data_IF_111062908014
#
_entry.id   IF_111062908014
#
_cell.length_a   1.000
_cell.length_b   1.000
_cell.length_c   1.000
_cell.angle_alpha   90.00
_cell.angle_beta   90.00
_cell.angle_gamma   90.00
#
_symmetry.space_group_name_H-M   'P 1'
#
loop_
_entity.id
_entity.type
_entity.pdbx_description
1 polymer ?
#
# COMPACT_ATOMS: atom_id res chain seq x y z
N UNK A 1 -10.72 13.25 24.18
CA UNK A 1 -10.22 13.74 23.36
C UNK A 1 -9.71 12.96 22.78
N UNK A 2 -10.00 12.52 22.72
CA UNK A 2 -9.38 12.04 22.15
C UNK A 2 -8.33 12.09 21.98
N UNK A 3 -8.36 12.00 21.74
CA UNK A 3 -7.11 12.48 20.94
C UNK A 3 -6.91 12.35 20.31
N UNK A 4 -6.13 13.29 19.59
CA UNK A 4 -5.49 13.89 18.20
C UNK A 4 -5.20 12.18 17.48
N UNK A 5 -6.08 12.21 16.34
CA UNK A 5 -5.63 11.13 15.15
C UNK A 5 -3.83 11.88 14.18
N UNK A 6 -3.23 10.88 14.33
CA UNK A 6 -1.88 10.98 13.71
C UNK A 6 -1.73 10.66 12.42
N UNK A 7 -1.95 11.13 11.10
CA UNK A 7 -1.61 10.81 10.10
C UNK A 7 -0.20 10.94 9.81
N UNK A 8 0.44 9.64 9.54
CA UNK A 8 1.86 9.34 8.85
C UNK A 8 1.84 9.07 7.12
N UNK A 9 3.02 9.64 6.97
CA UNK A 9 3.36 9.08 5.57
C UNK A 9 4.09 8.40 5.10
N UNK A 10 4.03 6.96 4.37
CA UNK A 10 4.98 6.69 4.25
C UNK A 10 5.54 6.17 3.03
N UNK A 11 6.52 6.33 2.85
CA UNK A 11 7.10 6.20 1.17
C UNK A 11 7.88 4.70 1.38
N UNK A 12 7.46 3.68 0.05
CA UNK A 12 8.11 2.20 -0.13
C UNK A 12 8.51 2.51 -1.76
N UNK A 13 9.86 2.09 -1.40
CA UNK A 13 10.78 1.82 -2.60
C UNK A 13 10.34 0.85 -3.68
N UNK A 14 9.60 0.45 -4.43
CA UNK A 14 9.28 -1.02 -4.95
C UNK A 14 10.15 -1.85 -5.83
N UNK A 15 10.23 -3.06 -5.71
CA UNK A 15 11.08 -4.00 -6.74
C UNK A 15 10.29 -4.80 -7.25
N UNK A 16 11.03 -5.15 -8.99
CA UNK A 16 10.66 -6.32 -9.52
C UNK A 16 9.22 -6.01 -9.93
N UNK A 17 8.35 -4.80 -10.12
CA UNK A 17 6.96 -4.69 -10.77
C UNK A 17 7.69 -3.33 -11.36
N UNK A 18 6.56 -2.56 -12.15
CA UNK A 18 6.34 -1.57 -12.98
C UNK A 18 6.04 -0.55 -12.75
N UNK A 19 5.77 -0.24 -11.33
CA UNK A 19 6.31 1.02 -10.23
C UNK A 19 7.22 0.87 -9.57
N UNK A 20 7.50 2.41 -9.61
CA UNK A 20 8.74 2.31 -8.88
C UNK A 20 8.81 3.15 -7.35
N UNK A 21 7.88 3.61 -7.05
CA UNK A 21 7.63 3.95 -5.65
C UNK A 21 5.83 3.88 -4.95
N UNK A 22 5.67 3.99 -3.71
CA UNK A 22 4.36 3.77 -3.17
C UNK A 22 4.70 5.02 -2.19
N UNK A 23 3.43 6.16 -2.08
CA UNK A 23 3.25 6.69 -1.21
C UNK A 23 1.92 6.69 -0.36
N UNK A 24 1.79 6.08 1.23
CA UNK A 24 0.72 5.99 1.66
C UNK A 24 0.33 6.63 2.51
N UNK A 25 -0.27 7.51 2.75
CA UNK A 25 -0.96 7.99 4.22
C UNK A 25 -1.73 7.42 4.93
N UNK A 26 -1.39 6.87 6.56
CA UNK A 26 -2.48 6.32 6.94
C UNK A 26 -2.46 7.13 7.87
N UNK A 27 -3.43 6.98 8.85
CA UNK A 27 -4.67 7.43 10.08
C UNK A 27 -5.01 6.56 10.60
N UNK A 28 -4.47 6.37 12.12
CA UNK A 28 -5.30 5.96 13.22
C UNK A 28 -5.39 4.14 12.72
N UNK A 29 -4.45 3.28 11.47
CA UNK A 29 -4.76 1.84 11.55
C UNK A 29 -4.97 1.80 10.52
N UNK A 30 -5.60 2.95 9.62
CA UNK A 30 -6.45 2.94 8.05
C UNK A 30 -5.38 3.72 7.72
N UNK A 31 -5.82 3.01 6.17
CA UNK A 31 -5.09 3.78 4.87
C UNK A 31 -5.94 5.15 4.09
N UNK A 32 -5.64 5.96 4.39
CA UNK A 32 -6.32 7.65 3.66
C UNK A 32 -5.97 7.34 2.64
N UNK A 33 -4.93 7.41 1.83
CA UNK A 33 -4.71 7.10 0.37
C UNK A 33 -3.41 6.86 0.01
N UNK A 34 -3.51 6.26 -1.01
CA UNK A 34 -2.24 5.81 -1.62
C UNK A 34 -2.37 6.06 -2.55
N UNK A 35 -1.04 6.31 -3.79
CA UNK A 35 -0.33 7.01 -4.62
C UNK A 35 0.93 5.84 -5.23
N UNK A 36 1.15 5.68 -6.26
CA UNK A 36 1.77 5.45 -7.03
C UNK A 36 2.37 5.72 -8.25
N UNK A 37 3.86 5.72 -8.10
CA UNK A 37 4.74 6.30 -8.86
C UNK A 37 5.13 5.26 -10.09
N UNK A 38 4.56 5.25 -11.00
CA UNK A 38 5.22 4.76 -12.66
C UNK A 38 4.31 4.30 -12.73
N UNK A 39 4.34 2.96 -13.44
CA UNK A 39 3.18 1.49 -13.34
C UNK A 39 2.12 1.35 -14.12
N UNK A 40 1.26 0.50 -13.95
CA UNK A 40 -0.01 0.57 -15.16
C UNK A 40 -0.96 1.46 -14.61
N UNK A 41 -1.47 2.64 -14.93
CA UNK A 41 -2.03 3.60 -14.33
C UNK A 41 -3.44 2.87 -14.41
N UNK A 42 -3.93 2.05 -14.94
CA UNK A 42 -5.30 1.62 -14.26
C UNK A 42 -4.96 0.47 -13.29
N UNK A 43 -4.42 -0.19 -13.12
CA UNK A 43 -3.95 -1.29 -12.25
C UNK A 43 -3.74 -0.77 -11.10
N UNK A 44 -2.83 0.44 -10.85
CA UNK A 44 -2.67 1.04 -9.65
C UNK A 44 -3.64 1.91 -9.21
N UNK A 45 -4.65 2.38 -9.95
CA UNK A 45 -5.30 3.58 -9.66
C UNK A 45 -6.54 2.82 -8.84
N UNK A 46 -6.90 1.49 -9.51
CA UNK A 46 -7.69 0.71 -8.89
C UNK A 46 -7.57 0.29 -7.46
N UNK A 47 -5.99 -0.67 -7.35
CA UNK A 47 -5.98 -0.81 -6.22
C UNK A 47 -5.66 0.46 -4.94
N UNK A 48 -5.13 1.77 -5.18
CA UNK A 48 -5.06 2.61 -4.39
C UNK A 48 -6.85 3.54 -3.88
N UNK A 49 -7.81 2.92 -5.13
CA UNK A 49 -9.19 3.22 -4.68
C UNK A 49 -9.52 2.30 -3.78
N UNK A 50 -9.36 1.33 -3.98
CA UNK A 50 -9.72 -0.39 -3.26
C UNK A 50 -9.42 0.09 -1.78
N UNK A 51 -8.31 0.35 -1.31
CA UNK A 51 -7.59 0.38 -0.14
C UNK A 51 -8.27 1.66 0.18
N UNK A 52 -8.25 2.83 -0.02
CA UNK A 52 -8.44 3.52 0.31
C UNK A 52 -9.72 3.08 1.72
N UNK A 53 -9.07 3.95 2.54
CA UNK A 53 -10.28 3.48 3.80
C UNK A 53 -10.41 2.45 4.86
N UNK A 54 -10.05 1.46 4.25
CA UNK A 54 -9.42 0.10 4.75
C UNK A 54 -8.45 0.01 5.53
N UNK A 55 -8.57 -1.10 6.57
CA UNK A 55 -7.96 -1.44 7.25
C UNK A 55 -6.25 -1.74 6.64
N UNK A 56 -5.52 -1.50 7.89
CA UNK A 56 -4.07 -2.13 7.07
C UNK A 56 -3.56 -3.21 6.92
N UNK A 57 -4.37 -3.54 8.03
CA UNK A 57 -4.31 -5.67 8.30
C UNK A 57 -5.13 -6.42 7.26
N UNK A 58 -6.14 -5.49 6.81
CA UNK A 58 -7.09 -6.06 6.11
C UNK A 58 -6.97 -6.02 4.71
N UNK A 59 -6.07 -4.73 4.32
CA UNK A 59 -5.13 -4.42 3.09
C UNK A 59 -3.85 -5.43 2.97
N UNK A 60 -2.75 -5.67 4.13
CA UNK A 60 -2.29 -6.83 3.97
C UNK A 60 -2.40 -8.06 3.61
N UNK A 61 -3.48 -8.72 4.33
CA UNK A 61 -4.29 -10.05 3.95
C UNK A 61 -4.70 -10.09 2.95
N UNK A 62 -5.58 -9.21 2.00
CA UNK A 62 -6.00 -9.38 0.58
C UNK A 62 -5.19 -9.15 -0.68
N UNK A 63 -3.97 -8.31 -0.20
CA UNK A 63 -3.15 -8.26 -1.21
C UNK A 63 -1.70 -8.99 -1.24
N UNK A 64 -1.45 -9.78 0.11
CA UNK A 64 -0.20 -10.07 0.05
C UNK A 64 -0.46 -11.29 -0.94
N UNK A 65 0.72 -11.99 -1.81
CA UNK A 65 0.95 -12.75 -2.54
C UNK A 65 0.82 -12.92 -3.88
N UNK A 66 -0.44 -11.54 -4.20
CA UNK A 66 -0.69 -11.44 -5.76
C UNK A 66 0.40 -10.90 -6.49
N UNK A 67 0.68 -11.72 -7.41
CA UNK A 67 1.54 -11.98 -8.56
C UNK A 67 1.33 -11.80 -10.00
N UNK A 68 2.10 -10.95 -10.44
CA UNK A 68 1.68 -10.64 -11.68
C UNK A 68 2.62 -11.30 -12.83
N UNK A 69 1.41 -12.04 -13.66
CA UNK A 69 1.96 -13.01 -14.56
C UNK A 69 2.97 -13.73 -14.16
N UNK A 70 4.19 -13.63 -14.72
CA UNK A 70 5.20 -15.02 -14.16
C UNK A 70 6.60 -14.02 -13.39
N UNK A 71 5.95 -12.92 -12.87
CA UNK A 71 6.97 -12.49 -11.61
C UNK A 71 6.33 -12.92 -10.55
N UNK A 72 7.09 -12.91 -9.50
CA UNK A 72 7.06 -13.44 -7.79
C UNK A 72 6.46 -12.41 -7.15
N UNK A 73 6.28 -11.04 -7.61
CA UNK A 73 5.41 -10.06 -7.03
C UNK A 73 4.53 -9.22 -7.94
N UNK A 74 3.76 -8.41 -7.48
CA UNK A 74 3.13 -7.19 -8.06
C UNK A 74 2.76 -5.91 -7.49
N UNK A 75 2.65 -5.02 -8.20
CA UNK A 75 2.07 -3.63 -6.91
C UNK A 75 1.17 -3.90 -5.87
N UNK A 76 0.36 -4.64 -5.92
CA UNK A 76 -0.57 -5.26 -4.67
C UNK A 76 0.38 -5.18 -3.90
N UNK A 77 0.81 -6.65 -4.15
CA UNK A 77 1.93 -7.35 -3.58
C UNK A 77 2.59 -6.21 -2.95
N UNK A 78 3.69 -5.71 -3.23
CA UNK A 78 4.48 -4.59 -2.78
C UNK A 78 3.81 -3.68 -1.97
N UNK A 79 2.35 -3.13 -2.41
CA UNK A 79 1.84 -2.37 -1.30
C UNK A 79 1.49 -3.19 0.32
N UNK A 80 1.59 -4.48 0.41
CA UNK A 80 0.98 -4.77 0.95
C UNK A 80 2.23 -4.82 2.25
N UNK A 81 3.69 -5.10 1.19
CA UNK A 81 4.93 -5.18 1.94
C UNK A 81 5.18 -4.31 2.60
N UNK A 82 4.80 -2.93 1.59
CA UNK A 82 5.37 -1.16 2.58
C UNK A 82 4.10 -1.54 3.61
N UNK A 83 3.01 -1.64 3.65
CA UNK A 83 1.72 -1.95 4.80
C UNK A 83 2.77 -2.72 6.04
N UNK A 84 3.09 -3.80 5.76
CA UNK A 84 3.56 -4.44 6.70
C UNK A 84 4.97 -4.45 7.17
N UNK A 85 5.88 -4.04 6.56
CA UNK A 85 7.27 -3.11 7.11
C UNK A 85 6.56 -2.30 8.35
N UNK A 86 5.61 -1.30 7.51
CA UNK A 86 5.32 -0.10 8.58
C UNK A 86 5.05 -0.81 9.95
N UNK A 87 3.82 -1.55 9.82
CA UNK A 87 3.40 -1.85 11.18
C UNK A 87 4.52 -2.88 12.23
N UNK A 88 5.56 -3.51 11.60
CA UNK A 88 6.63 -3.82 12.34
C UNK A 88 7.33 -2.74 12.97
N UNK A 89 7.54 -1.96 11.99
CA UNK A 89 8.14 -0.40 12.69
C UNK A 89 7.43 0.41 13.80
N UNK A 90 6.26 0.32 13.45
CA UNK A 90 5.52 0.76 14.75
C UNK A 90 4.92 0.70 16.41
#
# INVERSE_FOLDING_TARGET
MKGRVKMEHITYNTRGVCSRRINIDVEDGKIVKVAFEGGCAGNTQGVAALVAGMDIDEAIKRLSGIRCNFKPTSCPDQLARALAEYKTKS
#
